data_IF_937718940087
#
_entry.id   IF_937718940087
#
_cell.length_a   1.000
_cell.length_b   1.000
_cell.length_c   1.000
_cell.angle_alpha   90.00
_cell.angle_beta   90.00
_cell.angle_gamma   90.00
#
_symmetry.space_group_name_H-M   'P 1'
#
loop_
_entity.id
_entity.type
_entity.pdbx_description
1 polymer ?
#
# COMPACT_ATOMS: atom_id res chain seq x y z
N UNK A 1 -7.03 25.76 23.65
CA UNK A 1 -7.12 24.54 23.23
C UNK A 1 -5.99 24.25 22.04
N UNK A 2 -5.83 22.90 22.43
CA UNK A 2 -4.79 22.70 21.77
C UNK A 2 -4.59 21.84 20.25
N UNK A 3 -4.09 21.94 19.29
CA UNK A 3 -3.90 21.65 17.99
C UNK A 3 -3.06 20.63 17.97
N UNK A 4 -3.45 19.51 17.29
CA UNK A 4 -1.91 18.05 17.08
C UNK A 4 -2.34 17.93 16.27
N UNK A 5 -1.07 17.68 15.37
CA UNK A 5 -1.07 17.16 13.63
C UNK A 5 -0.42 15.62 14.26
N UNK A 6 -0.37 14.37 13.58
CA UNK A 6 -0.41 13.09 14.02
C UNK A 6 -0.50 12.44 12.22
N UNK A 7 0.23 11.57 12.30
CA UNK A 7 0.22 10.95 10.65
C UNK A 7 -0.98 9.98 10.56
N UNK A 8 -2.17 9.81 9.58
CA UNK A 8 -2.87 9.05 9.51
C UNK A 8 -2.32 8.46 8.49
N UNK A 9 -1.62 8.17 7.50
CA UNK A 9 -1.52 7.58 6.60
C UNK A 9 0.10 7.71 6.08
N UNK A 10 0.63 6.62 5.63
CA UNK A 10 2.24 6.64 4.89
C UNK A 10 2.16 6.44 3.26
N UNK A 11 3.14 6.58 2.48
CA UNK A 11 2.71 5.91 1.06
C UNK A 11 4.03 4.70 1.50
N UNK A 12 4.50 3.81 0.87
CA UNK A 12 5.53 2.80 0.66
C UNK A 12 4.94 2.24 -1.00
N UNK A 13 6.46 2.60 -2.02
CA UNK A 13 6.57 2.20 -3.24
C UNK A 13 7.73 1.98 -3.31
N UNK A 14 7.45 1.05 -4.77
CA UNK A 14 9.55 0.76 -5.08
C UNK A 14 9.49 1.38 -6.18
N UNK A 15 8.79 1.97 -6.10
CA UNK A 15 8.96 2.88 -7.74
C UNK A 15 9.88 3.87 -7.93
N UNK A 16 10.73 3.75 -8.54
CA UNK A 16 11.90 4.84 -9.01
C UNK A 16 11.36 6.79 -8.72
N UNK A 17 12.29 7.61 -7.72
CA UNK A 17 11.65 8.79 -7.31
C UNK A 17 11.51 9.48 -8.72
N UNK A 18 12.56 9.50 -9.69
CA UNK A 18 12.14 10.20 -11.08
C UNK A 18 10.63 9.55 -11.67
N UNK A 19 9.94 8.34 -11.47
CA UNK A 19 8.79 8.00 -12.46
C UNK A 19 7.50 7.89 -10.83
N UNK A 20 7.86 8.78 -9.95
CA UNK A 20 6.55 8.84 -9.11
C UNK A 20 5.84 9.42 -9.63
N UNK A 21 5.38 10.65 -10.71
CA UNK A 21 4.59 11.68 -11.06
C UNK A 21 3.95 11.37 -12.29
N UNK A 22 4.71 9.90 -12.41
CA UNK A 22 3.98 9.21 -13.62
C UNK A 22 2.26 9.06 -13.44
N UNK A 23 1.32 9.11 -14.07
CA UNK A 23 -0.02 8.95 -13.96
C UNK A 23 -0.14 7.28 -13.64
N UNK A 24 0.54 6.37 -13.53
CA UNK A 24 0.00 4.85 -13.66
C UNK A 24 0.76 4.63 -12.10
N UNK A 25 2.03 5.61 -11.25
CA UNK A 25 3.03 5.09 -10.09
C UNK A 25 2.01 4.65 -9.21
N UNK A 26 0.65 5.15 -8.89
CA UNK A 26 -0.10 5.20 -7.87
C UNK A 26 -0.26 3.56 -7.29
N UNK A 27 -0.63 2.97 -8.65
CA UNK A 27 -1.14 1.45 -9.13
C UNK A 27 -0.42 0.75 -8.11
N UNK A 28 1.19 1.13 -8.53
CA UNK A 28 1.99 0.15 -7.60
C UNK A 28 2.43 0.56 -5.96
N UNK A 29 1.25 1.94 -5.19
CA UNK A 29 1.79 2.08 -4.00
C UNK A 29 1.11 1.10 -2.97
N UNK A 30 1.07 1.04 -1.76
CA UNK A 30 0.59 0.49 -1.06
C UNK A 30 0.25 1.67 0.25
N UNK A 31 -0.47 1.58 0.85
CA UNK A 31 -0.95 2.74 1.54
C UNK A 31 -0.93 2.22 3.26
N UNK A 32 -0.22 2.68 4.40
CA UNK A 32 -0.41 2.39 5.80
C UNK A 32 -1.08 3.07 6.25
N UNK A 33 -2.35 2.77 6.54
CA UNK A 33 -3.50 3.36 7.16
C UNK A 33 -3.96 3.19 8.71
N UNK A 34 -4.17 4.53 9.28
CA UNK A 34 -4.72 4.67 10.75
C UNK A 34 -5.98 4.10 11.12
N UNK A 35 -6.21 2.90 11.68
CA UNK A 35 -7.73 2.79 12.05
C UNK A 35 -8.21 2.65 13.29
N UNK A 36 -7.38 2.65 14.06
CA UNK A 36 -7.18 3.25 15.57
C UNK A 36 -6.05 3.94 16.63
N UNK A 37 -6.00 4.02 17.71
CA UNK A 37 -4.68 4.16 18.66
C UNK A 37 -4.22 2.90 18.49
N UNK A 38 -2.77 3.09 17.91
CA UNK A 38 -1.78 2.29 17.62
C UNK A 38 -1.84 0.84 16.87
N UNK A 39 -3.35 1.06 15.61
CA UNK A 39 -3.87 0.48 14.92
C UNK A 39 -3.98 0.55 13.43
N UNK A 40 -2.52 0.21 12.70
CA UNK A 40 -2.70 0.40 11.69
C UNK A 40 -2.92 -0.84 10.36
N UNK A 41 -3.37 -0.43 9.20
CA UNK A 41 -3.83 -1.46 8.56
C UNK A 41 -2.38 -1.22 6.64
N UNK A 42 -2.06 -2.57 6.45
CA UNK A 42 -1.65 -2.29 4.87
C UNK A 42 -2.48 -2.27 4.02
N UNK A 43 -2.64 -1.42 3.29
CA UNK A 43 -4.01 -1.22 2.21
C UNK A 43 -3.41 -1.40 0.97
N UNK A 44 -4.04 -1.76 0.24
CA UNK A 44 -3.72 -1.84 -1.46
C UNK A 44 -4.99 -1.46 -2.17
N UNK A 45 -5.34 -0.66 -2.90
CA UNK A 45 -6.49 -0.12 -3.52
C UNK A 45 -7.23 -0.31 -2.44
N UNK A 46 -8.17 -0.92 -2.04
CA UNK A 46 -9.70 -1.14 -0.88
C UNK A 46 -9.46 -2.53 -0.17
N UNK A 47 -8.09 -3.09 -0.31
CA UNK A 47 -8.05 -4.52 0.38
C UNK A 47 -7.02 -4.33 1.47
N UNK A 48 -7.49 -4.92 2.32
CA UNK A 48 -6.36 -5.03 3.55
C UNK A 48 -5.18 -6.29 3.18
N UNK A 49 -3.65 -6.52 4.08
CA UNK A 49 -3.15 -7.56 3.67
C UNK A 49 -3.66 -8.03 5.39
N UNK A 50 -3.88 -9.83 4.94
CA UNK A 50 -3.97 -10.05 5.92
C UNK A 50 -2.46 -11.33 5.87
N UNK A 51 -1.44 -10.74 7.26
CA UNK A 51 -0.34 -11.72 7.84
C UNK A 51 -0.92 -12.95 8.34
N UNK A 52 -1.48 -13.09 8.61
CA UNK A 52 -1.81 -14.92 8.91
C UNK A 52 -2.31 -15.97 7.39
N UNK A 53 -3.14 -15.26 6.46
CA UNK A 53 -3.69 -15.82 5.40
C UNK A 53 -2.60 -15.34 4.28
N UNK A 54 -1.42 -14.55 4.28
CA UNK A 54 -0.58 -14.06 3.03
C UNK A 54 -1.37 -13.48 1.79
N UNK A 55 -2.58 -12.92 2.20
CA UNK A 55 -3.58 -12.33 0.82
C UNK A 55 -4.14 -11.37 1.41
N UNK A 56 -4.39 -10.35 -0.19
CA UNK A 56 -5.20 -9.09 0.20
C UNK A 56 -6.40 -9.68 0.58
N UNK A 57 -7.32 -9.20 1.50
CA UNK A 57 -8.60 -9.58 2.38
C UNK A 57 -9.15 -8.13 1.96
N UNK A 58 -10.17 -8.20 1.21
CA UNK A 58 -11.83 -6.93 1.15
C UNK A 58 -12.00 -6.56 2.56
N UNK A 59 -11.95 -5.16 3.09
CA UNK A 59 -12.57 -5.24 3.89
C UNK A 59 -13.74 -5.34 4.30
N UNK A 60 -14.53 -5.78 5.43
CA UNK A 60 -15.68 -5.93 5.29
C UNK A 60 -16.91 -4.81 5.82
N UNK A 61 -17.98 -4.43 5.45
CA UNK A 61 -18.80 -3.00 6.23
C UNK A 61 -18.31 -3.15 7.76
N UNK A 62 -18.99 -2.17 7.77
CA UNK A 62 -18.55 -1.75 9.26
C UNK A 62 -19.15 -2.51 10.84
N UNK A 63 -20.48 -3.01 10.30
CA UNK A 63 -21.45 -3.48 10.92
C UNK A 63 -20.62 -5.27 10.94
N UNK A 64 -20.24 -5.48 10.04
CA UNK A 64 -20.05 -6.85 10.00
C UNK A 64 -18.24 -7.36 10.22
N UNK A 65 -17.66 -6.23 10.71
CA UNK A 65 -16.34 -5.68 10.82
C UNK A 65 -15.59 -6.77 12.43
N UNK A 66 -15.66 -8.20 12.43
CA UNK A 66 -15.16 -8.77 13.20
C UNK A 66 -14.01 -8.67 13.97
N UNK A 67 -14.05 -8.17 15.46
CA UNK A 67 -12.52 -8.38 15.87
C UNK A 67 -11.88 -9.61 15.25
N UNK A 68 -11.95 -10.30 15.05
CA UNK A 68 -11.16 -11.94 14.13
C UNK A 68 -10.18 -10.79 12.87
N UNK A 69 -10.88 -10.45 12.53
CA UNK A 69 -10.37 -9.52 11.49
C UNK A 69 -9.75 -8.20 11.31
N UNK A 70 -10.05 -7.11 12.73
CA UNK A 70 -9.14 -6.66 13.47
C UNK A 70 -7.96 -7.22 13.16
N UNK A 71 -8.17 -8.45 13.97
CA UNK A 71 -6.72 -8.65 14.99
C UNK A 71 -5.50 -9.37 13.97
N UNK A 72 -5.97 -9.94 12.57
CA UNK A 72 -5.23 -10.57 11.47
C UNK A 72 -5.02 -9.19 10.67
N UNK A 73 -5.69 -8.13 10.60
CA UNK A 73 -5.22 -6.94 9.49
C UNK A 73 -4.95 -5.37 10.23
N UNK A 74 -4.83 -5.61 11.61
CA UNK A 74 -4.42 -4.32 11.82
C UNK A 74 -3.16 -4.66 12.99
N UNK A 75 -2.27 -3.66 12.62
CA UNK A 75 -0.43 -3.86 13.28
C UNK A 75 -0.03 -3.11 13.90
N UNK A 76 0.36 -2.99 15.32
CA UNK A 76 1.97 -2.03 14.79
C UNK A 76 2.16 -1.40 13.99
N UNK A 77 2.48 0.08 13.73
CA UNK A 77 3.24 1.21 13.03
C UNK A 77 4.24 0.43 12.69
N UNK A 78 5.38 0.05 13.34
CA UNK A 78 6.37 -0.73 12.95
C UNK A 78 6.16 -1.94 12.28
N UNK A 79 5.63 -2.81 12.26
CA UNK A 79 5.23 -4.25 12.02
C UNK A 79 4.56 -3.68 10.46
N UNK A 80 3.49 -2.78 10.14
CA UNK A 80 3.27 -2.56 9.15
C UNK A 80 3.70 -1.67 8.24
N UNK A 81 4.83 -0.69 8.60
CA UNK A 81 6.08 -0.29 7.72
C UNK A 81 6.92 -1.91 7.09
N UNK A 82 7.13 -2.73 8.01
CA UNK A 82 8.00 -3.85 7.51
C UNK A 82 7.27 -4.71 6.71
N UNK A 83 5.90 -4.91 6.60
CA UNK A 83 5.19 -5.48 6.01
C UNK A 83 5.25 -4.96 4.83
N UNK A 84 4.31 -3.26 4.49
CA UNK A 84 4.86 -2.84 3.17
C UNK A 84 5.95 -2.43 2.39
N UNK A 85 7.07 -2.27 3.24
CA UNK A 85 8.53 -2.72 2.55
C UNK A 85 8.56 -3.77 1.95
N UNK A 86 8.40 -4.99 2.65
CA UNK A 86 8.23 -6.67 1.96
C UNK A 86 7.57 -6.69 0.87
N UNK A 87 6.65 -5.92 0.62
CA UNK A 87 5.67 -6.32 -0.09
C UNK A 87 5.34 -5.29 -1.12
N UNK A 88 5.90 -4.24 -1.09
CA UNK A 88 6.07 -3.58 -2.08
C UNK A 88 6.63 -3.26 -3.35
N UNK A 89 8.34 -4.24 -3.21
CA UNK A 89 8.46 -4.64 -4.97
C UNK A 89 7.94 -5.93 -5.37
N UNK A 90 6.93 -6.50 -5.02
CA UNK A 90 6.03 -7.64 -5.20
C UNK A 90 4.48 -6.97 -5.94
N UNK A 91 4.28 -5.55 -5.75
CA UNK A 91 3.18 -5.11 -6.57
C UNK A 91 3.50 -5.32 -7.95
N UNK A 92 2.18 -6.19 -8.26
CA UNK A 92 1.77 -6.21 -10.05
C UNK A 92 0.28 -5.69 -10.47
N UNK A 93 0.32 -4.82 -11.64
CA UNK A 93 -0.66 -4.52 -11.80
C UNK A 93 -1.09 -5.53 -13.46
N UNK A 94 -2.24 -5.72 -14.01
CA UNK A 94 -2.66 -6.43 -15.04
C UNK A 94 -1.33 -7.27 -15.42
N UNK A 95 -0.98 -8.13 -14.11
CA UNK A 95 0.42 -9.44 -14.20
C UNK A 95 1.48 -8.32 -15.03
N UNK A 96 1.90 -7.05 -14.86
CA UNK A 96 3.35 -6.29 -15.30
C UNK A 96 3.69 -6.23 -13.43
N UNK A 97 5.17 -6.49 -13.48
CA UNK A 97 6.20 -6.14 -12.38
C UNK A 97 6.04 -4.48 -12.33
N UNK A 98 7.28 -4.14 -11.58
CA UNK A 98 7.54 -2.53 -11.16
C UNK A 98 8.55 -2.73 -12.54
N UNK A 99 9.54 -3.81 -12.39
CA UNK A 99 10.90 -2.97 -13.10
C UNK A 99 10.21 -3.74 -14.39
N UNK A 100 9.31 -4.12 -14.66
CA UNK A 100 8.90 -4.21 -16.65
C UNK A 100 7.93 -3.13 -16.94
N UNK A 101 7.58 -2.05 -16.32
CA UNK A 101 6.50 -1.39 -16.32
C UNK A 101 8.10 -0.25 -16.22
N UNK A 102 8.36 0.22 -15.41
CA UNK A 102 9.89 1.14 -15.42
C UNK A 102 10.22 1.00 -16.70
N UNK A 103 10.64 0.15 -17.51
CA UNK A 103 11.35 -0.14 -18.18
C UNK A 103 11.13 0.10 -19.91
N UNK A 104 9.31 -0.35 -19.15
CA UNK A 104 8.17 0.22 -20.71
C UNK A 104 8.36 2.09 -20.20
N UNK A 105 8.06 2.49 -19.26
CA UNK A 105 8.07 3.83 -19.05
C UNK A 105 9.11 4.77 -19.63
N UNK A 106 10.36 4.22 -19.98
CA UNK A 106 12.17 5.11 -20.28
C UNK A 106 11.39 4.81 -21.60
N UNK A 107 11.22 3.29 -22.31
CA UNK A 107 11.37 3.54 -23.62
C UNK A 107 10.18 4.57 -24.46
N UNK A 108 9.32 4.66 -24.01
CA UNK A 108 7.94 5.41 -24.16
C UNK A 108 8.74 6.86 -24.15
N UNK A 109 9.41 7.49 -23.29
CA UNK A 109 10.13 8.64 -23.35
C UNK A 109 10.63 8.86 -23.87
N UNK A 110 11.71 7.50 -24.42
CA UNK A 110 12.99 8.09 -25.65
C UNK A 110 12.21 7.96 -26.68
N UNK A 111 11.35 7.50 -27.15
CA UNK A 111 10.48 7.83 -28.38
C UNK A 111 9.55 8.39 -28.65
N UNK A 112 9.41 9.64 -27.82
CA UNK A 112 8.56 10.46 -27.84
C UNK A 112 9.57 12.05 -28.47
N UNK A 113 9.25 12.21 -29.42
CA UNK A 113 9.79 13.42 -30.59
C UNK A 113 9.88 14.35 -30.04
#
# INVERSE_FOLDING_TARGET
MTVTVEPTQYVVTAVPADLQDHIDADCFQLTIERRARDKWAVIRRTMCWDDTTQKWVSEPTPSSRSDKFKARTRYPLDMALAIAQRLAPEQRIMGLTIDAWVERVRQDQENQP
#
